data_IF_220411699772
#
_entry.id   IF_220411699772
#
_cell.length_a   1.000
_cell.length_b   1.000
_cell.length_c   1.000
_cell.angle_alpha   90.00
_cell.angle_beta   90.00
_cell.angle_gamma   90.00
#
_symmetry.space_group_name_H-M   'P 1'
#
loop_
_entity.id
_entity.type
_entity.pdbx_description
1 polymer ?
#
# COMPACT_ATOMS: atom_id res chain seq x y z
N UNK A 1 -1.00 2.58 5.66
CA UNK A 1 -2.02 1.95 5.91
C UNK A 1 -3.27 2.84 4.87
N UNK A 2 -3.97 2.32 3.57
CA UNK A 2 -4.62 3.81 2.87
C UNK A 2 -6.03 2.86 3.48
N UNK A 3 -6.96 4.07 3.24
CA UNK A 3 -8.36 3.69 3.37
C UNK A 3 -9.43 3.02 2.29
N UNK A 4 -8.89 2.02 1.52
CA UNK A 4 -8.78 1.01 0.50
C UNK A 4 -9.12 -0.30 0.86
N UNK A 5 -7.64 -0.75 1.68
CA UNK A 5 -6.80 -1.89 2.39
C UNK A 5 -8.45 -2.96 2.42
N UNK A 6 -7.57 -3.98 2.05
CA UNK A 6 -8.73 -5.31 2.36
C UNK A 6 -9.57 -4.95 0.93
N UNK A 7 -10.03 -4.22 0.71
CA UNK A 7 -10.95 -4.32 -0.50
C UNK A 7 -10.53 -4.61 -2.25
N UNK A 8 -11.56 -5.09 -2.88
CA UNK A 8 -11.02 -5.30 -4.54
C UNK A 8 -12.35 -4.34 -5.23
N UNK A 9 -11.27 -3.93 -6.32
CA UNK A 9 -11.74 -2.62 -6.74
C UNK A 9 -11.74 -3.47 -8.81
N UNK A 10 -12.73 -4.31 -8.98
CA UNK A 10 -13.76 -4.35 -10.02
C UNK A 10 -13.70 -3.05 -11.35
N UNK A 11 -12.93 -2.75 -12.80
CA UNK A 11 -12.89 -1.67 -13.23
C UNK A 11 -12.73 -2.49 -14.97
N UNK A 12 -12.67 -2.10 -15.52
CA UNK A 12 -12.30 -1.67 -17.25
C UNK A 12 -11.82 -1.21 -17.73
N UNK A 13 -10.84 -1.54 -18.98
CA UNK A 13 -9.97 -0.63 -20.04
C UNK A 13 -10.64 -0.79 -21.26
N UNK A 14 -11.27 0.92 -21.80
CA UNK A 14 -11.93 -0.03 -23.23
C UNK A 14 -10.39 0.54 -24.04
N UNK A 15 -10.20 0.08 -24.93
CA UNK A 15 -8.89 0.43 -25.97
C UNK A 15 -9.46 1.17 -27.16
N UNK A 16 -9.74 1.97 -27.70
CA UNK A 16 -9.45 3.01 -29.02
C UNK A 16 -9.08 2.15 -30.22
N UNK A 17 -9.58 1.65 -31.16
CA UNK A 17 -8.98 1.32 -32.62
C UNK A 17 -7.30 1.73 -33.11
N UNK A 18 -7.25 2.70 -32.65
CA UNK A 18 -5.74 3.47 -32.82
C UNK A 18 -4.73 2.88 -31.50
N UNK A 19 -4.71 2.08 -30.72
CA UNK A 19 -4.38 1.79 -29.61
C UNK A 19 -3.23 0.79 -30.65
N UNK A 20 -1.80 0.99 -30.28
CA UNK A 20 -1.16 1.72 -28.83
C UNK A 20 -0.96 3.50 -28.89
N UNK A 21 -1.44 4.01 -30.45
CA UNK A 21 -1.19 5.24 -30.51
C UNK A 21 -2.14 6.39 -29.75
N UNK A 22 -3.30 6.31 -29.53
CA UNK A 22 -4.06 6.51 -28.52
C UNK A 22 -4.31 5.81 -27.26
N UNK A 23 -4.36 6.34 -25.95
CA UNK A 23 -4.70 5.80 -24.88
C UNK A 23 -6.33 5.24 -25.03
N UNK A 24 -5.98 4.36 -23.60
CA UNK A 24 -7.55 3.92 -23.30
C UNK A 24 -8.47 4.62 -22.81
N UNK A 25 -9.93 4.43 -22.05
CA UNK A 25 -10.59 4.57 -21.53
C UNK A 25 -10.28 4.13 -20.11
N UNK A 26 -10.33 4.71 -19.38
CA UNK A 26 -10.36 3.97 -17.36
C UNK A 26 -11.78 3.92 -17.10
N UNK A 27 -12.52 2.86 -16.16
CA UNK A 27 -13.60 2.82 -15.52
C UNK A 27 -13.49 1.94 -14.54
N UNK A 28 -14.46 2.60 -13.44
CA UNK A 28 -14.20 1.57 -12.14
C UNK A 28 -15.83 1.08 -12.28
N UNK A 29 -15.97 -0.44 -12.00
CA UNK A 29 -17.20 -0.29 -11.09
C UNK A 29 -17.53 -0.85 -10.39
N UNK A 30 -17.01 -1.47 -9.34
CA UNK A 30 -16.76 -1.33 -7.97
C UNK A 30 -17.03 -0.01 -7.00
N UNK A 31 -18.01 0.03 -6.61
CA UNK A 31 -17.66 1.50 -5.43
C UNK A 31 -16.91 1.24 -4.62
N UNK A 32 -15.86 2.10 -4.63
CA UNK A 32 -14.89 2.68 -4.22
C UNK A 32 -14.45 4.51 -3.64
N UNK A 33 -15.48 5.00 -3.51
CA UNK A 33 -15.56 5.97 -2.54
C UNK A 33 -14.15 7.16 -3.10
N UNK A 34 -13.67 7.02 -4.38
CA UNK A 34 -13.08 8.12 -4.94
C UNK A 34 -13.50 8.25 -6.56
N UNK A 35 -13.71 7.34 -7.16
CA UNK A 35 -14.32 7.14 -8.24
C UNK A 35 -15.99 7.18 -8.43
N UNK A 36 -16.58 7.62 -9.29
CA UNK A 36 -17.70 7.80 -9.61
C UNK A 36 -17.99 6.34 -10.60
N UNK A 37 -18.62 5.59 -10.52
CA UNK A 37 -18.91 4.06 -11.28
C UNK A 37 -19.25 4.49 -12.56
N UNK A 38 -18.72 3.71 -13.59
CA UNK A 38 -19.38 3.33 -14.85
C UNK A 38 -18.98 5.13 -15.65
N UNK A 39 -18.21 6.04 -15.21
CA UNK A 39 -17.65 7.04 -15.88
C UNK A 39 -16.28 7.22 -16.28
N UNK A 40 -16.23 7.65 -17.25
CA UNK A 40 -15.08 8.00 -17.48
C UNK A 40 -13.86 8.59 -16.98
N UNK A 41 -12.52 7.98 -16.52
CA UNK A 41 -11.97 8.73 -15.54
C UNK A 41 -10.84 9.68 -16.60
N UNK A 42 -10.25 10.97 -15.95
CA UNK A 42 -9.62 12.08 -16.78
C UNK A 42 -8.26 11.69 -15.77
N UNK A 43 -7.63 10.72 -16.17
CA UNK A 43 -6.15 10.82 -15.80
C UNK A 43 -5.31 10.88 -16.78
N UNK A 44 -3.63 11.37 -16.77
CA UNK A 44 -2.77 11.94 -17.50
C UNK A 44 -2.25 10.09 -18.54
N UNK A 45 -2.36 9.22 -18.50
CA UNK A 45 -2.27 8.04 -18.82
C UNK A 45 -3.95 7.91 -19.42
N UNK A 46 -5.29 8.43 -19.91
CA UNK A 46 -6.25 8.34 -20.54
C UNK A 46 -6.01 9.51 -22.01
N UNK A 47 -7.23 9.35 -22.56
CA UNK A 47 -8.19 9.69 -23.87
C UNK A 47 -8.10 10.78 -23.72
N UNK A 48 -8.81 11.58 -22.83
CA UNK A 48 -8.53 12.96 -22.28
C UNK A 48 -7.06 13.66 -22.69
N UNK A 49 -5.86 12.97 -22.34
CA UNK A 49 -4.35 13.74 -22.34
C UNK A 49 -3.54 12.77 -23.40
N UNK A 50 -4.19 13.25 -24.75
CA UNK A 50 -3.47 12.45 -25.89
C UNK A 50 -1.90 13.22 -26.17
N UNK A 51 -1.66 14.40 -25.57
CA UNK A 51 -0.57 14.86 -25.63
C UNK A 51 0.88 14.20 -24.79
N UNK A 52 0.05 13.94 -23.59
CA UNK A 52 1.18 13.38 -22.09
C UNK A 52 1.67 12.04 -22.64
N UNK A 53 0.33 11.48 -23.62
CA UNK A 53 0.57 10.11 -23.95
C UNK A 53 2.02 9.16 -24.48
N UNK A 54 2.45 8.13 -23.71
CA UNK A 54 3.69 7.18 -24.51
C UNK A 54 2.77 6.17 -24.58
N UNK A 55 2.45 6.02 -26.37
CA UNK A 55 2.73 4.42 -26.73
C UNK A 55 3.19 3.35 -26.25
N UNK A 56 4.64 4.00 -25.90
CA UNK A 56 5.22 2.33 -25.14
C UNK A 56 4.76 2.08 -23.93
N UNK A 57 4.11 2.71 -23.43
CA UNK A 57 3.28 2.36 -21.78
C UNK A 57 2.46 1.21 -22.05
N UNK A 58 2.50 -0.05 -21.19
CA UNK A 58 2.40 -1.23 -21.30
C UNK A 58 0.43 -1.26 -20.44
N UNK A 59 -0.08 -2.17 -20.65
CA UNK A 59 -1.33 -2.44 -19.79
C UNK A 59 -0.92 -2.36 -18.00
N UNK A 60 0.64 -3.19 -18.18
CA UNK A 60 0.89 -3.14 -16.38
C UNK A 60 1.03 -1.69 -15.95
N UNK A 61 1.71 -0.77 -16.90
CA UNK A 61 1.92 0.60 -16.55
C UNK A 61 0.57 1.73 -16.12
N UNK A 62 -0.28 1.18 -16.98
CA UNK A 62 -1.26 1.76 -17.13
C UNK A 62 -2.22 1.60 -15.82
N UNK A 63 -2.46 0.70 -15.04
CA UNK A 63 -2.57 0.08 -14.06
C UNK A 63 -2.31 0.58 -12.51
N UNK A 64 -1.04 0.20 -12.74
CA UNK A 64 0.35 1.28 -11.81
C UNK A 64 -0.46 2.41 -11.83
N UNK A 65 -0.77 3.38 -12.65
CA UNK A 65 -0.79 4.57 -12.77
C UNK A 65 -2.18 5.07 -12.09
N UNK A 66 -3.45 4.24 -12.58
CA UNK A 66 -4.69 4.16 -12.10
C UNK A 66 -4.52 4.07 -10.38
N UNK A 67 -3.92 2.88 -9.70
CA UNK A 67 -4.14 2.69 -8.37
C UNK A 67 -2.95 3.91 -7.80
N UNK A 68 -1.84 4.86 -8.58
CA UNK A 68 -1.39 5.79 -8.02
C UNK A 68 -2.55 6.83 -7.79
N UNK A 69 -3.14 6.85 -8.92
CA UNK A 69 -4.65 8.10 -8.64
C UNK A 69 -5.20 7.94 -7.82
N UNK A 70 -5.50 6.68 -7.58
CA UNK A 70 -6.28 5.89 -6.53
C UNK A 70 -6.22 6.15 -5.05
N UNK A 71 -4.66 6.50 -4.74
CA UNK A 71 -4.63 6.82 -3.31
C UNK A 71 -4.32 8.37 -3.31
N UNK A 72 -3.96 8.95 -4.20
CA UNK A 72 -4.14 10.32 -4.08
C UNK A 72 -5.36 11.63 -3.50
N UNK A 73 -5.10 12.69 -3.50
CA UNK A 73 -6.57 13.07 -2.88
C UNK A 73 -6.72 14.21 -4.29
N UNK A 74 -6.19 14.63 -5.15
CA UNK A 74 -6.31 15.56 -6.23
C UNK A 74 -7.35 15.19 -7.30
N UNK A 75 -8.58 16.17 -7.30
CA UNK A 75 -9.35 16.53 -8.16
C UNK A 75 -9.30 16.20 -9.58
N UNK A 76 -10.42 15.37 -10.04
CA UNK A 76 -10.22 15.04 -11.65
C UNK A 76 -11.27 14.77 -11.88
N UNK A 77 -11.86 14.43 -13.11
CA UNK A 77 -13.06 14.49 -13.49
C UNK A 77 -12.97 12.75 -13.54
N UNK A 78 -14.66 12.60 -13.06
CA UNK A 78 -14.90 11.50 -12.66
C UNK A 78 -14.34 10.69 -11.07
N UNK A 79 -13.98 12.15 -10.58
CA UNK A 79 -13.11 11.98 -9.05
C UNK A 79 -14.96 11.62 -8.37
N UNK A 80 -14.86 11.56 -6.88
CA UNK A 80 -15.69 11.91 -6.01
C UNK A 80 -15.23 12.31 -4.25
N UNK A 81 -15.77 13.00 -3.73
CA UNK A 81 -15.27 13.18 -2.61
C UNK A 81 -15.94 12.45 -1.30
N UNK A 82 -15.66 11.65 -0.66
CA UNK A 82 -16.30 10.67 0.61
C UNK A 82 -15.42 10.81 1.93
N UNK A 83 -15.60 10.52 2.88
CA UNK A 83 -15.07 10.46 4.19
C UNK A 83 -13.93 9.22 3.86
N UNK A 84 -12.70 9.07 4.70
CA UNK A 84 -12.07 7.66 4.64
C UNK A 84 -12.94 6.44 5.40
N UNK A 85 -13.68 7.24 6.39
CA UNK A 85 -14.75 5.96 7.04
C UNK A 85 -15.92 5.48 5.67
N UNK A 86 -16.18 6.28 4.97
CA UNK A 86 -17.13 5.67 4.15
C UNK A 86 -16.40 4.72 3.17
N UNK A 87 -15.02 5.12 2.54
CA UNK A 87 -13.95 4.17 1.50
C UNK A 87 -13.79 2.90 2.78
N UNK A 88 -13.49 3.03 3.96
CA UNK A 88 -13.55 1.57 4.42
C UNK A 88 -14.63 0.51 4.29
N UNK A 89 -15.90 1.20 4.88
CA UNK A 89 -17.36 0.50 4.43
C UNK A 89 -17.10 0.20 3.39
N UNK A 90 -16.81 1.07 2.00
CA UNK A 90 -16.65 0.46 0.41
C UNK A 90 -15.92 -1.10 0.58
N UNK A 91 -14.79 -0.71 1.18
CA UNK A 91 -13.51 -1.86 0.95
C UNK A 91 -14.06 -3.21 1.69
N UNK A 92 -14.93 -3.05 2.39
CA UNK A 92 -15.76 -3.91 3.20
C UNK A 92 -16.69 -4.24 2.34
N UNK A 93 -17.62 -4.01 1.48
CA UNK A 93 -18.83 -4.81 0.79
C UNK A 93 -18.38 -4.74 -0.61
N UNK A 94 -17.24 -4.53 -1.03
CA UNK A 94 -16.83 -4.56 -2.13
C UNK A 94 -16.57 -6.13 -2.51
N UNK A 95 -15.91 -6.84 -1.97
CA UNK A 95 -16.25 -8.55 -1.73
C UNK A 95 -17.29 -9.15 -1.74
N UNK A 96 -18.15 -8.74 -1.25
CA UNK A 96 -19.65 -8.93 -1.73
C UNK A 96 -20.28 -8.78 -2.84
N UNK A 97 -19.75 -7.58 -3.10
CA UNK A 97 -20.30 -6.47 -4.65
C UNK A 97 -19.92 -7.64 -5.52
N UNK A 98 -18.65 -7.91 -5.68
CA UNK A 98 -17.74 -8.48 -6.80
C UNK A 98 -18.10 -10.05 -6.96
N UNK A 99 -18.52 -10.42 -5.88
CA UNK A 99 -18.87 -12.03 -6.10
C UNK A 99 -20.38 -12.07 -6.48
N UNK A 100 -21.50 -10.93 -7.33
CA UNK A 100 -22.88 -10.80 -7.46
C UNK A 100 -22.48 -10.56 -8.62
N UNK A 101 -21.02 -10.41 -8.89
CA UNK A 101 -20.77 -9.75 -10.67
C UNK A 101 -20.84 -11.09 -11.65
N UNK A 102 -21.34 -11.22 -12.23
CA UNK A 102 -21.18 -12.99 -13.45
C UNK A 102 -19.63 -12.60 -13.58
N UNK A 103 -19.80 -11.75 -14.53
CA UNK A 103 -18.51 -10.81 -15.31
C UNK A 103 -17.13 -11.03 -14.78
N UNK A 104 -17.31 -10.31 -13.31
CA UNK A 104 -16.05 -10.97 -12.50
C UNK A 104 -15.80 -12.13 -12.16
N UNK A 105 -16.48 -12.54 -11.75
CA UNK A 105 -17.07 -14.16 -11.26
C UNK A 105 -15.76 -15.32 -12.25
N UNK A 106 -16.50 -14.61 -13.93
CA UNK A 106 -16.10 -15.20 -14.89
C UNK A 106 -14.81 -15.15 -15.18
N UNK A 107 -14.03 -13.85 -15.29
CA UNK A 107 -13.07 -13.21 -15.71
C UNK A 107 -11.85 -13.65 -14.84
N UNK A 108 -12.15 -13.55 -13.25
CA UNK A 108 -11.15 -13.55 -11.77
C UNK A 108 -11.65 -14.78 -11.01
N UNK A 109 -11.37 -16.11 -11.53
CA UNK A 109 -11.81 -16.96 -10.64
C UNK A 109 -10.95 -17.56 -9.64
N UNK A 110 -9.80 -17.04 -9.46
CA UNK A 110 -8.86 -17.00 -8.58
C UNK A 110 -9.00 -15.87 -7.22
N UNK A 111 -9.42 -14.92 -7.63
CA UNK A 111 -9.58 -13.68 -7.01
C UNK A 111 -10.79 -13.86 -6.07
N UNK A 112 -12.22 -14.63 -6.67
CA UNK A 112 -13.18 -15.29 -5.98
C UNK A 112 -13.02 -16.04 -5.17
N UNK A 113 -12.02 -17.02 -5.35
CA UNK A 113 -11.91 -18.19 -4.39
C UNK A 113 -10.68 -17.62 -3.51
N UNK A 114 -9.98 -16.40 -3.68
CA UNK A 114 -9.08 -15.45 -2.58
C UNK A 114 -10.54 -14.64 -1.52
N UNK A 115 -11.49 -13.94 -2.28
CA UNK A 115 -11.97 -13.30 -1.87
C UNK A 115 -13.26 -14.59 -0.39
N UNK A 116 -13.12 -15.70 -1.17
CA UNK A 116 -14.26 -16.54 -0.34
C UNK A 116 -13.35 -17.23 0.50
N UNK A 117 -12.29 -17.68 0.79
CA UNK A 117 -11.33 -17.65 1.70
C UNK A 117 -11.24 -17.02 3.11
N UNK A 118 -11.01 -15.37 2.16
CA UNK A 118 -10.80 -14.02 3.12
C UNK A 118 -12.27 -14.14 3.83
N UNK A 119 -13.48 -14.42 3.54
CA UNK A 119 -14.64 -14.43 4.17
C UNK A 119 -14.76 -15.41 5.45
N UNK A 120 -14.59 -16.57 4.90
CA UNK A 120 -14.73 -17.41 6.19
C UNK A 120 -13.50 -17.61 7.27
N UNK A 121 -12.12 -17.07 6.49
CA UNK A 121 -11.31 -16.61 8.08
C UNK A 121 -11.75 -15.43 8.80
N UNK A 122 -12.36 -14.50 8.40
CA UNK A 122 -12.79 -13.96 9.41
C UNK A 122 -14.54 -14.22 9.97
N UNK A 123 -15.41 -14.82 9.56
CA UNK A 123 -16.77 -15.89 9.63
C UNK A 123 -15.82 -16.50 11.00
N UNK A 124 -14.48 -17.15 10.94
CA UNK A 124 -14.19 -18.38 11.88
C UNK A 124 -13.50 -17.47 13.09
N UNK A 125 -12.62 -15.81 12.93
CA UNK A 125 -12.46 -15.19 13.90
C UNK A 125 -13.19 -14.80 14.64
N UNK A 126 -14.49 -14.53 13.94
CA UNK A 126 -15.56 -13.46 14.66
C UNK A 126 -16.51 -14.74 15.29
N UNK A 127 -16.53 -15.89 14.98
CA UNK A 127 -16.81 -16.98 15.74
C UNK A 127 -16.42 -17.54 16.65
N UNK A 128 -15.10 -17.36 17.02
CA UNK A 128 -14.38 -18.06 18.25
C UNK A 128 -14.72 -17.48 19.45
N UNK A 129 -15.19 -18.39 20.59
CA UNK A 129 -15.54 -17.69 21.66
C UNK A 129 -14.07 -17.20 22.20
N UNK A 130 -14.56 -15.26 23.11
CA UNK A 130 -13.50 -15.05 23.75
C UNK A 130 -13.51 -16.44 25.26
N UNK A 131 -12.46 -16.99 25.42
CA UNK A 131 -11.99 -17.18 25.73
C UNK A 131 -11.46 -15.96 27.55
N UNK A 132 -12.67 -15.64 28.12
CA UNK A 132 -12.30 -14.71 29.48
C UNK A 132 -11.31 -15.32 30.05
N UNK A 133 -9.79 -14.07 30.42
CA UNK A 133 -9.19 -15.16 31.56
C UNK A 133 -9.76 -14.97 32.84
N UNK A 134 -10.38 -15.98 33.29
CA UNK A 134 -11.10 -16.58 34.81
C UNK A 134 -10.12 -15.43 35.71
N UNK A 135 -10.59 -14.41 36.53
CA UNK A 135 -9.99 -13.74 37.39
C UNK A 135 -9.16 -14.84 38.62
N UNK A 136 -7.97 -15.11 38.52
CA UNK A 136 -7.11 -15.63 39.62
C UNK A 136 -8.08 -15.94 41.12
N UNK A 137 -8.31 -17.12 41.26
CA UNK A 137 -9.02 -17.15 42.59
C UNK A 137 -7.80 -17.43 43.44
N UNK A 138 -7.69 -15.94 44.38
CA UNK A 138 -6.98 -15.71 45.39
C UNK A 138 -7.13 -17.13 46.21
N UNK A 139 -6.74 -17.61 47.22
CA UNK A 139 -6.74 -18.77 47.91
C UNK A 139 -6.76 -17.72 49.53
N UNK A 140 -8.11 -18.31 50.13
CA UNK A 140 -8.15 -17.51 51.24
C UNK A 140 -6.95 -18.14 52.49
N UNK A 141 -6.02 -17.07 52.60
CA UNK A 141 -5.04 -17.47 54.16
C UNK A 141 -5.74 -16.51 55.28
N UNK A 142 -6.45 -16.67 56.45
CA UNK A 142 -6.79 -15.72 57.28
C UNK A 142 -5.68 -15.45 58.13
N UNK A 143 -4.67 -14.34 58.40
CA UNK A 143 -4.40 -14.14 60.21
C UNK A 143 -4.65 -12.54 60.26
N UNK A 144 -5.60 -12.11 60.88
CA UNK A 144 -5.51 -11.38 61.74
C UNK A 144 -4.21 -10.97 62.27
N UNK A 145 -3.87 -8.94 62.50
CA UNK A 145 -3.18 -8.47 63.33
C UNK A 145 -3.00 -7.04 62.85
N UNK A 146 -3.81 -5.84 63.54
CA UNK A 146 -3.22 -4.88 64.03
C UNK A 146 -2.97 -3.60 63.30
N UNK A 147 -4.18 -2.73 62.89
CA UNK A 147 -4.10 -1.25 62.84
C UNK A 147 -2.58 -0.17 63.21
N UNK A 148 -2.67 0.37 61.97
CA UNK A 148 -2.55 2.02 62.28
C UNK A 148 -1.96 2.90 60.93
N UNK A 149 -2.86 3.91 60.72
CA UNK A 149 -2.08 4.83 60.53
C UNK A 149 -1.59 5.78 59.15
N UNK A 150 -2.54 6.56 58.29
CA UNK A 150 -2.37 7.67 57.81
C UNK A 150 -1.53 8.09 56.58
N UNK A 151 -2.07 8.56 55.62
CA UNK A 151 -1.03 8.90 54.18
C UNK A 151 -0.55 10.47 54.77
N UNK A 152 0.88 10.44 54.10
CA UNK A 152 0.60 11.64 52.55
C UNK A 152 2.47 12.07 52.12
N UNK A 153 2.42 12.15 51.09
CA UNK A 153 3.14 13.46 50.48
C UNK A 153 4.48 12.97 49.71
N UNK A 154 4.29 13.27 47.99
CA UNK A 154 5.58 13.80 47.26
C UNK A 154 6.97 13.42 47.59
N UNK A 155 8.01 12.76 46.77
CA UNK A 155 9.13 13.05 46.54
C UNK A 155 9.56 12.55 45.17
N UNK A 156 10.64 13.20 44.68
CA UNK A 156 10.87 13.45 43.14
C UNK A 156 11.96 12.54 42.81
N UNK A 157 12.24 12.36 41.49
CA UNK A 157 13.45 11.59 41.00
C UNK A 157 14.35 12.02 41.15
N UNK A 158 15.37 11.09 41.33
CA UNK A 158 16.17 10.88 40.49
C UNK A 158 17.21 9.17 39.77
N UNK A 159 17.46 8.91 38.76
CA UNK A 159 18.21 7.88 37.80
C UNK A 159 19.26 6.86 38.45
N UNK A 160 19.14 5.84 38.35
CA UNK A 160 19.99 5.37 38.31
C UNK A 160 19.76 3.59 37.03
N UNK A 161 20.60 3.56 35.98
CA UNK A 161 20.85 2.80 35.17
C UNK A 161 21.55 1.38 35.58
N UNK A 162 21.16 0.20 36.07
CA UNK A 162 21.61 -0.89 36.07
C UNK A 162 21.85 -1.77 35.28
N UNK A 163 23.76 -1.81 34.76
CA UNK A 163 24.34 -2.55 33.72
C UNK A 163 23.84 -4.01 33.82
N UNK A 164 23.86 -4.70 32.73
CA UNK A 164 24.96 -6.20 32.50
C UNK A 164 25.25 -6.37 31.39
N UNK A 165 26.52 -6.82 31.22
CA UNK A 165 27.70 -6.92 30.93
C UNK A 165 28.41 -7.40 29.32
N UNK A 166 28.58 -6.93 28.53
CA UNK A 166 30.08 -7.65 27.33
C UNK A 166 29.04 -8.59 26.92
N UNK A 167 29.32 -8.41 25.20
CA UNK A 167 29.25 -9.77 24.38
C UNK A 167 30.21 -8.41 23.04
N UNK A 168 30.98 -9.28 22.95
CA UNK A 168 32.53 -8.64 22.62
C UNK A 168 32.16 -8.57 21.15
N UNK A 169 32.58 -7.10 20.25
CA UNK A 169 32.89 -6.69 18.94
C UNK A 169 33.70 -7.55 18.36
N UNK A 170 33.82 -7.98 17.13
CA UNK A 170 34.70 -8.12 15.90
C UNK A 170 34.82 -6.79 14.56
N UNK A 171 35.36 -5.64 15.47
CA UNK A 171 35.75 -5.17 14.41
C UNK A 171 35.83 -5.13 13.02
N UNK A 172 34.97 -4.07 12.48
CA UNK A 172 35.55 -3.94 10.84
C UNK A 172 35.07 -2.38 10.63
N UNK A 173 36.18 -2.26 10.75
CA UNK A 173 36.84 -0.97 9.97
C UNK A 173 36.83 -0.78 8.40
N UNK A 174 34.97 -0.45 8.09
CA UNK A 174 35.17 -0.03 6.79
C UNK A 174 35.35 1.69 6.40
N UNK A 175 36.27 1.91 6.65
CA UNK A 175 36.27 3.39 5.83
C UNK A 175 36.10 3.90 4.88
N UNK A 176 35.78 5.41 5.36
CA UNK A 176 35.60 6.31 4.29
C UNK A 176 36.19 6.17 2.39
N UNK A 177 36.76 4.94 2.56
CA UNK A 177 37.28 5.11 1.33
C UNK A 177 36.67 3.91 0.29
N UNK A 178 35.55 3.29 0.89
CA UNK A 178 34.43 2.54 0.40
C UNK A 178 33.25 3.61 -0.53
N UNK A 179 33.02 4.57 -0.10
CA UNK A 179 32.26 5.47 -0.72
C UNK A 179 32.74 6.42 -1.53
N UNK A 180 34.11 6.84 -1.87
CA UNK A 180 34.71 7.06 -2.73
C UNK A 180 34.99 6.49 -3.99
N UNK A 181 35.33 4.84 -3.47
CA UNK A 181 35.27 3.97 -5.22
C UNK A 181 34.21 3.80 -5.67
N UNK A 182 32.88 4.11 -4.90
CA UNK A 182 31.33 3.65 -5.77
C UNK A 182 31.14 5.42 -6.22
N UNK A 183 31.36 6.29 -6.17
CA UNK A 183 31.21 7.06 -6.55
C UNK A 183 31.88 7.20 -8.02
N UNK A 184 33.11 6.88 -7.60
CA UNK A 184 34.04 6.94 -8.72
C UNK A 184 33.12 5.70 -9.92
N UNK A 185 32.95 4.45 -9.54
CA UNK A 185 32.10 4.01 -11.14
C UNK A 185 30.64 4.64 -11.55
N UNK A 186 29.92 5.58 -10.25
CA UNK A 186 29.09 6.14 -10.92
C UNK A 186 29.39 7.12 -11.95
N UNK A 187 30.11 8.16 -11.95
CA UNK A 187 30.62 9.04 -12.39
C UNK A 187 31.66 8.39 -14.11
N UNK A 188 32.20 7.21 -13.85
CA UNK A 188 32.74 6.53 -14.99
C UNK A 188 32.00 6.26 -15.74
N UNK A 189 30.87 5.19 -15.08
CA UNK A 189 29.67 4.93 -15.83
C UNK A 189 29.12 5.97 -16.85
N UNK A 190 28.59 6.72 -15.56
CA UNK A 190 27.45 8.44 -16.89
C UNK A 190 28.46 8.77 -17.71
N UNK A 191 29.71 8.93 -17.53
CA UNK A 191 30.62 8.85 -18.81
C UNK A 191 30.40 8.49 -19.55
N UNK A 192 30.40 7.25 -19.59
CA UNK A 192 30.60 6.16 -20.80
C UNK A 192 29.16 5.85 -21.73
N UNK A 193 28.20 6.17 -21.06
CA UNK A 193 26.61 6.15 -21.06
C UNK A 193 26.66 6.99 -22.24
N UNK A 194 26.68 8.28 -21.83
CA UNK A 194 26.90 9.53 -22.37
C UNK A 194 27.60 9.73 -23.83
N UNK A 195 28.66 8.99 -23.57
CA UNK A 195 29.79 8.72 -24.62
C UNK A 195 29.05 8.09 -25.89
N UNK A 196 28.46 7.13 -25.38
CA UNK A 196 27.56 5.98 -26.35
C UNK A 196 26.21 6.65 -26.97
N UNK A 197 25.64 7.56 -26.51
CA UNK A 197 24.81 8.16 -27.20
C UNK A 197 25.09 9.36 -27.87
N UNK A 198 25.93 9.81 -27.35
CA UNK A 198 26.43 10.99 -28.81
C UNK A 198 27.73 10.26 -29.96
N UNK A 199 28.05 9.06 -29.57
CA UNK A 199 28.54 8.33 -30.71
C UNK A 199 27.06 7.85 -31.83
N UNK A 200 26.14 7.09 -31.22
CA UNK A 200 25.10 6.63 -31.95
C UNK A 200 24.57 7.87 -32.59
N UNK A 201 24.05 9.06 -32.05
CA UNK A 201 23.46 9.87 -32.57
C UNK A 201 24.32 10.37 -33.32
N UNK A 202 25.63 10.81 -33.37
CA UNK A 202 26.50 11.16 -34.38
C UNK A 202 26.56 10.13 -35.69
N UNK A 203 26.59 8.93 -35.64
CA UNK A 203 26.31 7.89 -36.56
C UNK A 203 24.94 7.65 -37.02
N UNK A 204 23.86 7.81 -36.46
CA UNK A 204 22.46 8.62 -37.39
C UNK A 204 22.26 9.36 -38.21
N UNK A 205 23.84 10.57 -37.78
CA UNK A 205 23.38 11.60 -38.36
C UNK A 205 23.97 11.82 -39.75
N UNK A 206 25.55 10.85 -40.22
CA UNK A 206 25.90 10.76 -40.63
C UNK A 206 25.75 9.99 -42.13
N UNK A 207 24.69 9.25 -42.21
CA UNK A 207 23.62 8.41 -42.99
C UNK A 207 22.50 8.84 -43.70
#
# INVERSE_FOLDING_TARGET
>A
MTPYEGGYYHGKLVFPREFPFKPPSIYMITPNGRFKCNTRLCLSITDFHPDTWNPAWSVSTILTGLLSFMVEKGPTLGSIETSDFTKRQLAAQSLTFNLKDKVFCELFPEVVEEIKQKQRAQEELSNRPQTLPLPDVVPETEAHIGQNGAALLNGHVPLAAANHPGLQQPNRNHGLLGGALANVFVIVGFAAFAYTVKYVLRSIAQE
#
